data_IF_031585514116
#
_entry.id   IF_031585514116
#
_cell.length_a   1.000
_cell.length_b   1.000
_cell.length_c   1.000
_cell.angle_alpha   90.00
_cell.angle_beta   90.00
_cell.angle_gamma   90.00
#
_symmetry.space_group_name_H-M   'P 1'
#
loop_
_entity.id
_entity.type
_entity.pdbx_description
1 polymer ?
#
# COMPACT_ATOMS: atom_id res chain seq x y z
N UNK A 1 -56.90 -50.02 17.48
CA UNK A 1 -55.49 -50.56 16.06
C UNK A 1 -55.44 -48.84 15.88
N UNK A 2 -55.53 -47.61 16.68
CA UNK A 2 -55.01 -45.96 16.53
C UNK A 2 -53.92 -46.02 17.36
N UNK A 3 -53.40 -46.31 17.93
CA UNK A 3 -52.08 -45.52 18.92
C UNK A 3 -50.92 -46.35 18.33
N UNK A 4 -50.91 -47.18 17.64
CA UNK A 4 -49.70 -48.08 16.78
C UNK A 4 -49.14 -46.94 15.79
N UNK A 5 -50.09 -46.34 15.36
CA UNK A 5 -49.54 -44.93 14.02
C UNK A 5 -49.16 -44.06 14.68
N UNK A 6 -49.74 -43.60 15.83
CA UNK A 6 -49.08 -42.48 16.67
C UNK A 6 -47.47 -42.11 16.72
N UNK A 7 -47.04 -43.24 17.50
CA UNK A 7 -45.48 -42.96 17.46
C UNK A 7 -44.84 -43.68 16.65
N UNK A 8 -45.22 -44.18 15.60
CA UNK A 8 -44.40 -44.41 14.58
C UNK A 8 -44.38 -43.16 13.71
N UNK A 9 -45.41 -42.05 13.52
CA UNK A 9 -45.39 -41.18 12.67
C UNK A 9 -44.43 -39.86 13.72
N UNK A 10 -44.75 -39.78 14.68
CA UNK A 10 -43.77 -39.23 15.67
C UNK A 10 -42.02 -39.48 15.55
N UNK A 11 -41.96 -40.59 15.27
CA UNK A 11 -40.34 -40.95 14.86
C UNK A 11 -39.77 -40.93 13.46
N UNK A 12 -40.67 -40.53 12.77
CA UNK A 12 -40.25 -40.21 11.40
C UNK A 12 -40.25 -38.60 11.30
N UNK A 13 -41.05 -37.96 12.21
CA UNK A 13 -41.35 -36.31 12.61
C UNK A 13 -39.68 -36.02 12.57
N UNK A 14 -39.22 -36.44 14.17
CA UNK A 14 -38.20 -36.33 14.40
C UNK A 14 -36.98 -36.65 13.81
N UNK A 15 -36.91 -37.70 12.94
CA UNK A 15 -35.56 -37.77 11.66
C UNK A 15 -35.71 -36.72 10.40
N UNK A 16 -36.52 -36.54 10.27
CA UNK A 16 -37.24 -35.61 9.14
C UNK A 16 -36.25 -34.26 9.62
N UNK A 17 -36.86 -33.96 10.67
CA UNK A 17 -36.33 -32.45 11.65
C UNK A 17 -34.99 -32.39 11.39
N UNK A 18 -34.04 -33.87 12.33
CA UNK A 18 -32.73 -33.81 12.63
C UNK A 18 -31.81 -33.85 11.06
N UNK A 19 -32.49 -34.29 10.13
CA UNK A 19 -32.05 -34.56 8.77
C UNK A 19 -32.32 -33.00 7.89
N UNK A 20 -32.71 -32.28 8.30
CA UNK A 20 -33.36 -31.12 8.15
C UNK A 20 -32.18 -29.90 8.87
N UNK A 21 -31.99 -30.19 10.16
CA UNK A 21 -31.03 -29.87 11.16
C UNK A 21 -29.63 -29.97 10.64
N UNK A 22 -29.10 -31.27 9.95
CA UNK A 22 -28.17 -31.76 9.52
C UNK A 22 -27.74 -31.24 8.06
N UNK A 23 -28.75 -30.80 7.32
CA UNK A 23 -28.48 -30.38 5.89
C UNK A 23 -27.77 -28.68 5.97
N UNK A 24 -28.13 -28.80 7.08
CA UNK A 24 -27.59 -26.95 7.14
C UNK A 24 -25.91 -27.47 7.69
N UNK A 25 -25.43 -28.30 7.52
CA UNK A 25 -23.97 -28.48 8.27
C UNK A 25 -23.25 -29.07 6.88
N UNK A 26 -24.35 -29.32 6.05
CA UNK A 26 -23.76 -29.85 4.67
C UNK A 26 -24.11 -29.00 3.30
N UNK A 27 -24.08 -27.90 3.59
CA UNK A 27 -23.86 -26.95 2.13
C UNK A 27 -22.58 -26.61 1.63
N UNK A 28 -22.74 -27.29 -0.11
CA UNK A 28 -21.39 -26.89 -0.49
C UNK A 28 -21.11 -25.45 -0.49
N UNK A 29 -19.61 -25.01 -0.66
CA UNK A 29 -19.36 -23.65 -0.54
C UNK A 29 -19.22 -23.48 -2.07
N UNK A 30 -20.06 -22.55 -2.31
CA UNK A 30 -20.32 -22.32 -4.14
C UNK A 30 -19.25 -21.46 -4.14
N UNK A 31 -18.40 -21.67 -4.72
CA UNK A 31 -17.11 -21.41 -5.80
C UNK A 31 -17.57 -19.67 -6.17
N UNK A 32 -16.18 -18.89 -6.33
CA UNK A 32 -16.11 -17.89 -7.31
C UNK A 32 -17.41 -16.68 -6.89
N UNK A 33 -17.29 -16.65 -5.74
CA UNK A 33 -18.41 -14.46 -4.98
C UNK A 33 -16.17 -14.08 -5.08
N UNK A 34 -16.01 -12.86 -5.40
CA UNK A 34 -14.76 -12.60 -4.80
C UNK A 34 -14.70 -12.14 -3.77
N UNK A 35 -13.42 -12.59 -2.84
CA UNK A 35 -13.53 -12.59 -0.90
C UNK A 35 -13.14 -11.22 -1.04
N UNK A 36 -13.15 -10.28 -1.58
CA UNK A 36 -12.70 -8.82 -1.57
C UNK A 36 -14.31 -8.20 -2.27
N UNK A 37 -14.43 -6.76 -2.07
CA UNK A 37 -15.23 -5.80 -2.76
C UNK A 37 -14.24 -4.75 -2.80
N UNK A 38 -14.24 -4.20 -3.89
CA UNK A 38 -13.86 -3.11 -4.19
C UNK A 38 -14.12 -1.66 -3.70
N UNK A 39 -12.63 -1.16 -3.56
CA UNK A 39 -12.84 0.35 -2.37
C UNK A 39 -12.82 0.77 -2.84
N UNK A 40 -13.23 1.86 -3.48
CA UNK A 40 -13.74 3.00 -4.36
C UNK A 40 -12.52 3.99 -3.67
N UNK A 41 -11.32 4.19 -3.10
CA UNK A 41 -10.55 4.94 -2.45
C UNK A 41 -9.87 5.31 -3.25
N UNK A 42 -8.99 3.98 -4.05
CA UNK A 42 -7.93 4.21 -5.11
C UNK A 42 -8.55 5.27 -6.19
N UNK A 43 -9.66 5.57 -6.23
CA UNK A 43 -9.87 6.05 -7.69
C UNK A 43 -10.05 7.94 -7.23
N UNK A 44 -10.23 7.95 -6.10
CA UNK A 44 -11.01 9.33 -5.20
C UNK A 44 -10.36 10.53 -5.65
N UNK A 45 -10.40 11.66 -5.86
CA UNK A 45 -9.48 12.62 -5.39
C UNK A 45 -8.43 12.74 -4.36
N UNK A 46 -9.02 11.97 -3.08
CA UNK A 46 -8.03 11.89 -2.05
C UNK A 46 -6.93 11.18 -2.56
N UNK A 47 -6.49 10.08 -3.29
CA UNK A 47 -5.73 9.68 -3.88
C UNK A 47 -4.82 10.09 -4.24
N UNK A 48 -5.54 10.87 -5.13
CA UNK A 48 -4.76 11.79 -6.46
C UNK A 48 -4.04 12.98 -5.67
N UNK A 49 -5.11 13.65 -4.40
CA UNK A 49 -3.75 14.53 -2.85
C UNK A 49 -2.76 14.24 -3.09
N UNK A 50 -2.99 12.86 -2.23
CA UNK A 50 -1.61 12.14 -1.71
C UNK A 50 -0.75 11.63 -2.61
N UNK A 51 -1.06 11.38 -4.13
CA UNK A 51 0.12 10.84 -4.88
C UNK A 51 0.93 12.20 -5.07
N UNK A 52 -0.17 13.50 -5.20
CA UNK A 52 0.35 15.14 -5.48
C UNK A 52 1.29 15.11 -4.41
N UNK A 53 1.14 15.02 -3.26
CA UNK A 53 1.64 15.18 -1.86
C UNK A 53 3.26 14.13 -2.08
N UNK A 54 3.59 12.85 -2.88
CA UNK A 54 4.36 12.51 -3.33
C UNK A 54 4.17 10.58 -2.14
N UNK A 55 3.05 10.75 -1.61
CA UNK A 55 3.04 9.49 -1.02
C UNK A 55 3.24 8.23 -2.52
N UNK A 56 2.97 6.78 -1.77
CA UNK A 56 3.36 5.75 -2.77
C UNK A 56 1.92 4.72 -1.95
N UNK A 57 1.58 3.97 -3.35
CA UNK A 57 0.44 2.99 -3.33
C UNK A 57 1.44 1.64 -3.55
N UNK A 58 1.60 0.67 -2.36
CA UNK A 58 2.43 -0.79 -2.23
C UNK A 58 1.55 -1.72 -2.12
N UNK A 59 1.89 -2.63 -2.57
CA UNK A 59 0.89 -3.82 -1.95
C UNK A 59 1.07 -4.73 -0.54
N UNK A 60 0.07 -4.52 0.46
CA UNK A 60 -0.28 -6.05 1.83
C UNK A 60 -0.19 -6.95 1.72
N UNK A 61 -0.98 -7.42 0.84
CA UNK A 61 -1.87 -8.87 0.25
C UNK A 61 -3.19 -8.45 -0.59
N UNK A 62 -3.97 -10.00 -0.39
CA UNK A 62 -5.10 -10.06 -0.87
C UNK A 62 -5.71 -10.88 -0.80
N UNK A 63 -6.92 -10.57 -0.35
CA UNK A 63 -8.03 -11.51 0.53
C UNK A 63 -8.27 -12.75 -0.23
N UNK A 64 -8.22 -13.97 0.98
CA UNK A 64 -8.30 -14.75 0.46
C UNK A 64 -7.10 -15.41 -0.08
N UNK A 65 -5.66 -14.95 -0.25
CA UNK A 65 -4.34 -15.06 -0.66
C UNK A 65 -3.45 -15.36 0.60
N UNK A 66 -2.84 -15.82 0.67
CA UNK A 66 -1.80 -15.81 1.51
C UNK A 66 -0.06 -16.28 0.96
N UNK A 67 0.76 -15.02 1.56
CA UNK A 67 1.96 -14.92 1.44
C UNK A 67 2.82 -16.28 1.50
N UNK A 68 2.50 -17.00 2.53
CA UNK A 68 3.12 -18.28 2.98
C UNK A 68 2.65 -19.37 1.75
N UNK A 69 1.44 -19.17 1.22
CA UNK A 69 0.82 -20.02 0.58
C UNK A 69 1.44 -20.41 -0.92
N UNK A 70 1.31 -18.97 -1.30
CA UNK A 70 1.47 -18.52 -2.69
C UNK A 70 2.06 -17.23 -2.53
N UNK A 71 3.69 -16.99 -2.44
CA UNK A 71 3.65 -15.68 -2.54
C UNK A 71 3.67 -14.88 -3.83
N UNK A 72 3.94 -15.47 -5.23
CA UNK A 72 3.38 -15.39 -6.07
C UNK A 72 2.28 -14.87 -6.53
N UNK A 73 1.10 -15.85 -6.51
CA UNK A 73 -0.65 -15.21 -6.36
C UNK A 73 -1.02 -14.17 -5.60
N UNK A 74 -0.06 -13.82 -4.56
CA UNK A 74 -0.35 -12.22 -3.58
C UNK A 74 0.43 -11.17 -4.35
N UNK A 75 1.32 -11.60 -4.67
CA UNK A 75 2.03 -10.49 -5.60
C UNK A 75 1.74 -9.92 -7.07
N UNK A 76 1.30 -11.07 -7.56
CA UNK A 76 0.74 -10.56 -8.94
C UNK A 76 -0.33 -10.08 -8.90
N UNK A 77 -1.52 -10.65 -8.10
CA UNK A 77 -3.09 -10.12 -7.64
C UNK A 77 -3.15 -8.96 -6.88
N UNK A 78 -2.46 -8.99 -6.26
CA UNK A 78 -2.48 -6.95 -5.74
C UNK A 78 -1.52 -5.98 -6.39
N UNK A 79 -0.49 -6.57 -7.57
CA UNK A 79 -0.30 -5.45 -8.49
C UNK A 79 -1.14 -4.92 -9.47
N UNK A 80 -1.83 -6.36 -10.16
CA UNK A 80 -2.70 -6.13 -10.46
C UNK A 80 -4.19 -5.13 -10.12
N UNK A 81 -4.06 -5.52 -8.92
CA UNK A 81 -5.61 -4.44 -8.18
C UNK A 81 -4.91 -3.06 -7.81
N UNK A 82 -3.67 -2.63 -7.52
CA UNK A 82 -3.57 -1.20 -7.87
C UNK A 82 -3.67 -0.45 -8.92
N UNK A 83 -2.89 -1.25 -9.84
CA UNK A 83 -2.38 -1.03 -11.07
C UNK A 83 -3.37 -0.43 -12.41
N UNK A 84 -5.06 -1.05 -12.38
CA UNK A 84 -6.52 -1.13 -12.70
C UNK A 84 -7.23 0.15 -11.67
N UNK A 85 -5.90 0.50 -10.93
CA UNK A 85 -7.18 1.81 -10.54
C UNK A 85 -6.38 3.04 -10.13
N UNK A 86 -4.88 2.86 -9.99
CA UNK A 86 -3.93 4.17 -9.22
C UNK A 86 -2.96 3.88 -9.94
N UNK A 87 -1.92 4.88 -10.05
CA UNK A 87 -0.86 4.83 -10.58
C UNK A 87 0.38 4.72 -9.21
N UNK A 88 1.17 4.09 -8.98
CA UNK A 88 1.55 4.22 -8.15
C UNK A 88 2.28 5.43 -7.30
N UNK A 89 2.90 6.33 -7.74
CA UNK A 89 3.45 7.45 -7.25
C UNK A 89 3.32 8.69 -8.61
N UNK A 90 3.71 9.61 -7.88
CA UNK A 90 3.81 10.23 -9.07
C UNK A 90 5.29 10.57 -9.94
N UNK A 91 6.03 9.80 -9.83
CA UNK A 91 7.45 9.22 -10.34
C UNK A 91 7.07 8.21 -11.21
N UNK A 92 5.96 7.30 -11.06
CA UNK A 92 5.84 5.96 -11.46
C UNK A 92 4.55 5.38 -11.32
N UNK A 93 4.13 4.84 -12.33
CA UNK A 93 2.52 3.83 -12.52
C UNK A 93 2.20 2.46 -11.47
N UNK A 94 3.96 1.83 -11.81
CA UNK A 94 3.69 0.79 -11.42
C UNK A 94 4.34 0.63 -9.78
N UNK A 95 3.09 -0.35 -8.93
CA UNK A 95 3.79 -0.50 -7.33
C UNK A 95 4.75 -1.30 -7.69
N UNK A 96 5.97 -1.09 -6.42
CA UNK A 96 7.18 -1.71 -6.42
C UNK A 96 7.55 -1.99 -4.92
N UNK A 97 6.63 -1.41 -3.87
CA UNK A 97 6.99 -1.62 -2.63
C UNK A 97 5.55 -2.68 -2.44
N UNK A 98 6.12 -3.98 -1.40
CA UNK A 98 5.04 -4.96 -0.70
C UNK A 98 5.43 -5.07 0.51
N UNK A 99 4.41 -5.40 1.44
CA UNK A 99 4.98 -5.91 3.07
C UNK A 99 4.96 -7.75 2.61
N UNK A 100 6.04 -7.98 3.20
CA UNK A 100 5.96 -9.65 3.40
C UNK A 100 6.44 -10.07 5.11
N UNK A 101 5.69 -11.22 4.83
CA UNK A 101 5.62 -11.82 6.85
C UNK A 101 7.18 -12.06 6.62
N UNK A 102 7.69 -12.55 8.08
CA UNK A 102 9.39 -12.55 8.78
C UNK A 102 9.54 -14.09 8.46
N UNK A 103 8.37 -14.97 7.60
CA UNK A 103 8.54 -16.45 7.53
C UNK A 103 8.59 -16.78 6.14
N UNK A 104 9.02 -15.72 5.07
CA UNK A 104 9.34 -16.34 3.75
C UNK A 104 10.99 -16.77 3.44
N UNK A 105 11.23 -17.43 3.02
CA UNK A 105 12.65 -17.83 2.43
C UNK A 105 13.30 -16.99 1.28
N UNK A 106 14.24 -16.95 1.26
CA UNK A 106 15.13 -15.96 0.00
C UNK A 106 14.48 -16.24 -1.14
N UNK A 107 14.26 -17.40 -1.50
CA UNK A 107 13.52 -17.81 -2.57
C UNK A 107 12.29 -17.00 -3.12
N UNK A 108 11.60 -17.04 -2.21
CA UNK A 108 9.92 -16.39 -2.13
C UNK A 108 10.02 -15.15 -2.37
N UNK A 109 10.97 -14.75 -1.65
CA UNK A 109 11.56 -13.33 -2.21
C UNK A 109 12.25 -12.87 -3.49
N UNK A 110 12.20 -13.59 -4.05
CA UNK A 110 13.08 -13.43 -5.46
C UNK A 110 11.85 -13.97 -6.71
N UNK A 111 10.92 -15.01 -6.20
CA UNK A 111 9.52 -14.93 -6.92
C UNK A 111 8.79 -13.56 -6.58
N UNK A 112 8.14 -13.11 -5.53
CA UNK A 112 7.90 -11.80 -5.30
C UNK A 112 8.42 -10.73 -6.60
N UNK A 113 9.70 -10.61 -6.57
CA UNK A 113 10.37 -9.58 -6.80
C UNK A 113 10.43 -9.41 -8.85
N UNK A 114 10.62 -11.32 -8.79
CA UNK A 114 10.30 -11.50 -10.24
C UNK A 114 8.88 -10.73 -11.07
N UNK A 115 7.79 -10.67 -10.25
CA UNK A 115 6.32 -10.03 -9.89
C UNK A 115 6.53 -8.79 -10.06
N UNK A 116 8.06 -7.85 -9.76
CA UNK A 116 8.32 -6.95 -10.10
C UNK A 116 8.00 -5.46 -8.47
N UNK A 117 8.10 -6.29 -7.52
CA UNK A 117 8.13 -5.62 -6.31
C UNK A 117 9.41 -5.23 -5.74
N UNK A 118 10.20 -4.44 -5.51
CA UNK A 118 11.58 -4.66 -5.12
C UNK A 118 11.74 -4.42 -3.78
N UNK A 119 10.79 -3.40 -3.33
CA UNK A 119 11.08 -3.27 -1.62
C UNK A 119 10.27 -4.24 -0.85
N UNK A 120 10.36 -5.35 -0.15
CA UNK A 120 9.56 -6.09 0.36
C UNK A 120 9.22 -6.09 1.58
N UNK A 121 9.41 -5.07 2.51
CA UNK A 121 9.04 -4.42 3.59
C UNK A 121 10.17 -4.23 4.53
N UNK A 122 9.40 -4.50 6.16
CA UNK A 122 10.58 -4.16 7.23
C UNK A 122 10.74 -5.05 8.07
N UNK A 123 11.60 -5.51 8.70
CA UNK A 123 11.76 -6.74 9.44
C UNK A 123 11.42 -8.12 8.79
N UNK A 124 11.71 -8.37 7.82
CA UNK A 124 11.18 -9.68 7.23
C UNK A 124 12.52 -10.57 7.54
N UNK A 125 13.03 -10.26 8.34
CA UNK A 125 14.01 -11.57 8.95
C UNK A 125 14.97 -12.27 8.04
N UNK A 126 15.29 -11.92 6.99
CA UNK A 126 16.65 -12.45 5.97
C UNK A 126 17.27 -11.58 6.23
N UNK A 127 18.52 -12.02 5.99
CA UNK A 127 20.03 -12.34 6.25
C UNK A 127 20.72 -10.99 5.80
N UNK A 128 20.06 -11.09 4.19
CA UNK A 128 20.40 -9.72 3.47
C UNK A 128 19.36 -8.97 3.74
N UNK A 129 20.00 -7.39 4.45
CA UNK A 129 19.06 -6.48 5.09
C UNK A 129 20.10 -5.14 4.81
N UNK A 130 18.99 -4.11 4.94
CA UNK A 130 19.47 -2.89 4.85
C UNK A 130 19.12 -1.94 5.92
N UNK A 131 19.53 -0.36 6.38
CA UNK A 131 19.18 0.24 7.63
C UNK A 131 18.58 -0.68 8.87
N UNK A 132 19.01 -1.26 8.78
CA UNK A 132 19.06 -1.74 10.69
C UNK A 132 19.89 -1.25 11.51
N UNK A 133 21.14 0.39 10.82
CA UNK A 133 22.15 1.13 11.61
C UNK A 133 22.08 2.24 10.90
N UNK A 134 22.80 3.35 10.92
CA UNK A 134 22.92 4.34 9.93
C UNK A 134 24.11 4.11 8.97
N UNK A 135 24.85 3.30 9.53
CA UNK A 135 26.61 2.58 8.60
C UNK A 135 25.47 1.06 7.68
N UNK A 136 24.65 0.71 7.69
CA UNK A 136 24.14 -0.32 7.28
C UNK A 136 23.32 -0.50 5.98
N UNK A 137 23.91 0.68 5.14
CA UNK A 137 23.49 0.80 3.55
C UNK A 137 23.44 -0.51 2.68
N UNK A 138 22.46 -0.36 2.10
CA UNK A 138 22.26 -1.65 0.64
C UNK A 138 23.32 -1.25 0.22
N UNK A 139 24.25 -2.58 -0.55
CA UNK A 139 25.12 -3.07 -1.24
C UNK A 139 24.59 -3.57 -2.28
N UNK A 140 23.64 -4.41 -2.24
CA UNK A 140 22.97 -5.38 -3.48
C UNK A 140 21.38 -4.88 -3.49
N UNK A 141 20.76 -5.69 -4.57
CA UNK A 141 18.85 -5.28 -4.26
C UNK A 141 18.20 -6.30 -4.01
N UNK A 142 19.15 -7.56 -2.96
CA UNK A 142 18.35 -8.19 -2.07
C UNK A 142 18.13 -7.80 -0.68
N UNK A 143 19.12 -6.29 -0.29
CA UNK A 143 18.96 -6.13 1.00
C UNK A 143 18.23 -5.01 1.05
N UNK A 144 17.44 -4.72 -0.28
CA UNK A 144 15.60 -3.90 0.07
C UNK A 144 14.50 -5.04 0.32
N UNK A 145 14.89 -6.76 0.48
CA UNK A 145 13.86 -7.10 0.70
C UNK A 145 13.49 -7.33 1.99
N UNK A 146 14.89 -7.10 3.01
CA UNK A 146 14.81 -6.31 4.62
C UNK A 146 15.39 -5.16 5.62
N UNK A 147 14.11 -4.17 5.28
CA UNK A 147 14.54 -2.85 5.90
C UNK A 147 14.62 -2.70 7.16
N UNK A 148 15.03 -2.24 8.31
CA UNK A 148 15.22 -2.16 9.44
C UNK A 148 13.92 -0.99 9.79
N UNK A 149 14.13 -1.31 11.19
CA UNK A 149 12.96 0.06 11.71
C UNK A 149 13.44 1.02 12.89
N UNK A 150 14.71 1.39 12.04
CA UNK A 150 15.41 2.49 13.08
C UNK A 150 14.21 3.67 13.55
N UNK A 151 13.50 4.16 12.76
CA UNK A 151 12.36 5.60 13.16
C UNK A 151 11.47 4.57 14.17
N UNK A 152 11.17 3.29 14.53
CA UNK A 152 9.98 2.79 15.47
C UNK A 152 8.88 2.75 14.38
N UNK A 153 7.48 3.36 15.60
CA UNK A 153 6.52 3.45 15.39
C UNK A 153 6.07 4.96 15.13
N UNK A 154 5.04 5.10 14.85
CA UNK A 154 4.13 6.65 14.69
C UNK A 154 3.01 6.31 15.99
N UNK A 155 3.01 5.02 16.23
CA UNK A 155 1.73 4.91 17.49
C UNK A 155 1.93 5.37 19.11
N UNK A 156 1.22 6.48 19.24
CA UNK A 156 1.34 7.24 20.64
C UNK A 156 2.02 6.35 21.69
N UNK A 157 1.49 4.81 21.76
CA UNK A 157 2.41 4.00 22.78
C UNK A 157 2.98 3.25 22.70
N UNK A 158 4.05 3.25 21.43
CA UNK A 158 5.02 1.71 20.91
C UNK A 158 6.01 3.22 20.49
N UNK A 159 5.65 4.33 19.67
CA UNK A 159 6.25 5.07 18.80
C UNK A 159 7.49 5.90 20.34
N UNK A 160 8.54 6.83 19.97
CA UNK A 160 9.43 7.61 20.84
C UNK A 160 9.91 8.75 19.61
N UNK A 161 9.57 10.02 19.97
CA UNK A 161 9.97 10.99 19.68
C UNK A 161 11.87 11.24 19.52
N UNK A 162 12.05 11.08 20.63
CA UNK A 162 13.59 10.36 21.00
C UNK A 162 14.47 9.58 20.20
N UNK A 163 13.39 8.84 20.02
CA UNK A 163 13.93 7.14 19.09
C UNK A 163 14.40 8.03 17.55
N UNK A 164 13.35 8.47 16.87
CA UNK A 164 13.16 9.47 15.68
C UNK A 164 14.78 10.36 15.56
N UNK A 165 14.29 11.29 16.14
CA UNK A 165 15.56 12.40 16.51
C UNK A 165 16.93 11.72 16.62
N UNK A 166 16.92 10.63 17.25
CA UNK A 166 18.44 9.61 17.21
C UNK A 166 19.04 9.51 15.85
N UNK A 167 17.70 8.79 15.75
CA UNK A 167 18.06 8.15 14.00
C UNK A 167 18.03 9.08 13.24
N UNK A 168 17.51 10.16 12.95
CA UNK A 168 17.86 11.09 12.05
C UNK A 168 18.85 12.17 12.08
N UNK A 169 19.53 12.01 13.27
CA UNK A 169 20.92 12.69 13.52
C UNK A 169 22.00 11.79 13.46
N UNK A 170 21.45 10.35 13.76
CA UNK A 170 22.86 9.75 12.81
C UNK A 170 22.94 9.36 11.62
N UNK A 171 21.80 10.06 10.94
CA UNK A 171 22.21 9.73 8.86
C UNK A 171 21.20 8.72 8.44
N UNK A 172 21.79 8.25 7.26
CA UNK A 172 20.94 7.06 6.59
C UNK A 172 19.34 7.03 6.17
N UNK A 173 18.50 6.04 6.23
CA UNK A 173 17.22 5.64 6.30
C UNK A 173 16.48 5.84 7.24
N UNK A 174 15.81 6.46 7.92
CA UNK A 174 14.74 6.24 9.16
C UNK A 174 13.24 5.80 8.75
N UNK A 175 13.41 4.42 8.86
CA UNK A 175 12.12 3.88 8.19
C UNK A 175 11.50 3.75 9.33
N UNK A 176 9.59 4.10 9.48
CA UNK A 176 8.78 4.35 10.71
C UNK A 176 7.94 3.00 10.00
N UNK A 177 6.75 2.75 10.95
CA UNK A 177 5.93 1.94 10.54
C UNK A 177 4.24 2.74 11.34
N UNK A 178 3.32 2.44 10.55
CA UNK A 178 1.99 2.88 11.20
C UNK A 178 1.09 1.54 10.89
N UNK A 179 0.10 1.36 12.09
CA UNK A 179 -0.70 0.51 11.76
C UNK A 179 -2.06 1.30 12.34
N UNK A 180 -3.18 1.30 11.22
CA UNK A 180 -3.88 1.90 12.03
C UNK A 180 -5.55 1.83 12.32
N UNK A 181 -5.04 -0.13 12.90
CA UNK A 181 -6.29 -0.78 13.72
C UNK A 181 -5.54 -2.44 14.07
N UNK A 182 -5.57 -2.45 15.18
CA UNK A 182 -5.55 -4.03 15.48
C UNK A 182 -6.72 -4.47 16.36
N UNK A 183 -7.08 -4.91 16.00
CA UNK A 183 -8.58 -6.35 16.39
C UNK A 183 -9.15 -5.07 16.59
N UNK A 184 -9.98 -4.55 15.79
CA UNK A 184 -10.63 -3.50 15.98
C UNK A 184 -10.68 -2.02 16.64
N UNK A 185 -9.54 -2.04 17.13
CA UNK A 185 -9.56 -0.77 18.15
C UNK A 185 -8.57 0.10 16.80
N UNK A 186 -8.62 1.03 17.55
CA UNK A 186 -8.32 2.28 16.37
C UNK A 186 -6.82 2.77 17.25
N UNK A 187 -5.63 2.80 17.02
CA UNK A 187 -4.46 3.24 17.34
C UNK A 187 -4.22 4.53 16.83
N UNK A 188 -3.94 5.43 17.74
CA UNK A 188 -3.82 7.05 18.00
C UNK A 188 -2.71 7.08 17.15
N UNK A 189 -1.92 7.96 16.47
CA UNK A 189 -0.85 8.66 16.19
C UNK A 189 0.15 9.35 17.10
N UNK A 190 1.03 9.05 17.41
CA UNK A 190 2.25 9.70 18.34
C UNK A 190 2.19 11.90 17.68
N UNK A 191 1.45 12.26 18.35
CA UNK A 191 1.57 13.75 17.69
C UNK A 191 2.95 14.27 18.15
N UNK A 192 3.84 13.89 19.13
CA UNK A 192 5.18 14.92 18.94
C UNK A 192 6.51 14.16 17.99
N UNK A 193 5.85 12.44 17.80
CA UNK A 193 6.59 12.07 16.27
C UNK A 193 6.30 12.60 15.14
N UNK A 194 4.89 12.81 14.96
CA UNK A 194 4.09 14.28 13.54
C UNK A 194 4.75 15.20 13.68
N UNK A 195 4.64 16.48 14.73
CA UNK A 195 5.31 17.25 15.05
C UNK A 195 7.01 17.54 14.59
N UNK A 196 7.85 16.94 15.50
CA UNK A 196 8.89 17.03 15.01
C UNK A 196 9.34 16.17 13.23
N UNK A 197 8.61 15.33 12.77
CA UNK A 197 9.00 15.36 11.37
C UNK A 197 8.34 16.22 10.45
N UNK A 198 6.99 16.64 11.18
CA UNK A 198 6.62 18.02 10.06
C UNK A 198 7.30 19.12 10.40
N UNK A 199 7.83 19.54 11.63
CA UNK A 199 8.43 20.85 11.87
C UNK A 199 10.01 21.22 12.43
N UNK A 200 10.72 19.87 12.33
CA UNK A 200 11.99 20.09 12.79
C UNK A 200 12.93 19.31 11.99
N UNK A 201 12.46 18.08 11.52
CA UNK A 201 13.15 17.51 10.84
C UNK A 201 14.13 18.04 9.89
N UNK A 202 15.56 17.96 9.81
CA UNK A 202 16.30 18.32 8.44
C UNK A 202 16.66 16.89 7.46
N UNK A 203 15.51 16.08 6.99
CA UNK A 203 15.45 14.93 6.60
C UNK A 203 14.79 15.16 4.89
N UNK A 204 14.90 13.86 3.89
CA UNK A 204 14.36 13.93 2.92
C UNK A 204 13.34 13.44 3.92
N UNK A 205 11.49 13.42 3.27
CA UNK A 205 10.08 13.07 3.04
C UNK A 205 10.34 12.13 2.31
N UNK A 206 9.91 11.15 1.81
CA UNK A 206 9.82 10.12 0.88
C UNK A 206 9.30 8.52 1.48
N UNK A 207 8.89 7.80 0.38
CA UNK A 207 8.53 6.79 0.14
C UNK A 207 9.57 5.68 0.12
N UNK A 208 9.19 4.52 0.16
CA UNK A 208 9.89 3.27 0.32
C UNK A 208 10.28 3.20 -1.36
N UNK A 209 9.22 3.25 -2.04
CA UNK A 209 9.97 3.00 -3.82
C UNK A 209 10.76 4.17 -4.34
N UNK A 210 10.69 5.48 -3.41
CA UNK A 210 11.22 6.34 -4.15
C UNK A 210 12.41 6.32 -3.70
N UNK A 211 12.80 5.94 -2.30
CA UNK A 211 13.96 5.81 -1.29
C UNK A 211 14.78 4.56 -2.54
N UNK A 212 14.64 3.67 -2.87
CA UNK A 212 15.53 2.49 -3.72
C UNK A 212 15.10 3.24 -5.23
N UNK A 213 14.47 4.19 -5.69
CA UNK A 213 14.16 4.52 -7.10
C UNK A 213 15.45 5.11 -7.00
N UNK A 214 15.67 6.30 -6.26
CA UNK A 214 16.92 6.85 -5.80
C UNK A 214 18.14 5.93 -5.52
N UNK A 215 18.30 5.31 -5.04
CA UNK A 215 19.61 4.39 -4.17
C UNK A 215 19.95 3.44 -5.69
N UNK A 216 18.51 2.87 -6.40
CA UNK A 216 19.35 2.17 -7.57
C UNK A 216 19.50 3.03 -8.96
N UNK A 217 19.27 4.36 -9.10
CA UNK A 217 19.85 4.96 -10.15
C UNK A 217 21.62 5.38 -9.65
N UNK A 218 21.44 5.05 -8.59
CA UNK A 218 23.38 5.07 -8.44
C UNK A 218 23.99 4.55 -9.04
N UNK A 219 23.62 3.18 -8.87
CA UNK A 219 24.57 2.08 -9.39
C UNK A 219 24.81 2.23 -10.71
N UNK A 220 23.73 3.21 -12.02
CA UNK A 220 24.21 3.25 -13.17
C UNK A 220 23.52 3.98 -13.85
N UNK A 221 24.75 5.36 -13.92
CA UNK A 221 24.13 6.90 -14.27
C UNK A 221 25.07 7.14 -15.23
N UNK A 222 24.78 7.64 -16.27
CA UNK A 222 25.49 8.49 -17.61
C UNK A 222 24.84 9.98 -17.58
N UNK A 223 25.53 10.82 -17.98
CA UNK A 223 25.37 12.20 -18.38
C UNK A 223 25.80 12.74 -19.54
N UNK A 224 25.97 14.06 -19.86
CA UNK A 224 25.92 14.55 -20.57
C UNK A 224 25.99 16.11 -19.94
N UNK A 225 27.32 16.71 -20.67
CA UNK A 225 27.82 18.22 -19.88
C UNK A 225 28.35 18.85 -21.19
N UNK A 226 28.15 20.38 -21.33
CA UNK A 226 29.15 21.14 -22.23
C UNK A 226 28.55 22.25 -21.98
N UNK A 227 29.72 23.21 -21.84
CA UNK A 227 29.70 24.43 -21.64
C UNK A 227 30.16 25.48 -23.07
N UNK A 228 29.11 26.32 -23.10
CA UNK A 228 29.63 27.46 -24.39
C UNK A 228 29.49 28.88 -23.69
N UNK A 229 30.59 29.70 -24.04
CA UNK A 229 29.91 31.41 -23.89
C UNK A 229 29.52 32.21 -24.50
N UNK A 230 28.44 32.47 -24.09
CA UNK A 230 27.42 33.54 -24.99
C UNK A 230 27.32 35.36 -24.05
N UNK A 231 27.67 35.81 -25.05
CA UNK A 231 27.93 37.38 -24.47
C UNK A 231 29.30 37.56 -23.61
N UNK A 232 29.07 37.93 -22.15
CA UNK A 232 30.31 38.27 -21.29
C UNK A 232 29.65 36.83 -19.94
N UNK A 233 28.94 35.83 -20.72
CA UNK A 233 28.79 34.83 -19.55
C UNK A 233 29.02 33.71 -20.51
N UNK A 234 28.52 32.17 -19.97
CA UNK A 234 29.13 30.88 -19.88
C UNK A 234 27.45 29.78 -19.46
N UNK A 235 26.87 29.42 -20.23
CA UNK A 235 26.19 28.32 -20.36
C UNK A 235 26.48 26.84 -20.04
N UNK A 236 26.68 26.27 -18.91
CA UNK A 236 26.64 25.01 -18.90
C UNK A 236 25.20 24.30 -19.08
N UNK A 237 25.22 23.53 -20.15
CA UNK A 237 24.06 22.62 -20.26
C UNK A 237 24.62 21.08 -20.03
N UNK A 238 23.73 21.12 -18.87
CA UNK A 238 23.52 19.33 -18.34
C UNK A 238 22.75 18.34 -18.49
N UNK A 239 22.47 17.17 -18.60
CA UNK A 239 21.67 16.19 -18.90
C UNK A 239 22.02 14.92 -18.31
N UNK A 240 21.08 14.19 -17.18
CA UNK A 240 21.22 12.89 -16.91
C UNK A 240 20.61 12.22 -17.94
N UNK A 241 21.39 11.08 -18.20
CA UNK A 241 20.80 10.77 -19.59
C UNK A 241 19.68 9.25 -19.78
N UNK A 242 19.04 9.00 -19.83
CA UNK A 242 18.40 7.63 -20.17
C UNK A 242 18.70 6.52 -20.77
N UNK A 243 19.43 5.46 -20.39
CA UNK A 243 20.21 4.82 -21.77
C UNK A 243 19.57 3.22 -21.33
N UNK A 244 19.52 2.87 -21.95
CA UNK A 244 19.26 1.32 -22.15
C UNK A 244 19.96 0.53 -21.15
N UNK A 245 20.98 0.70 -21.13
CA UNK A 245 22.03 -0.33 -20.43
C UNK A 245 21.30 -0.20 -18.73
N UNK A 246 21.25 1.31 -18.56
CA UNK A 246 21.01 1.41 -16.88
C UNK A 246 19.52 1.40 -16.92
N UNK A 247 18.21 1.43 -18.22
CA UNK A 247 16.83 0.80 -17.26
C UNK A 247 17.11 -0.66 -17.82
N UNK A 248 17.92 -1.23 -18.65
CA UNK A 248 17.69 -2.97 -18.33
C UNK A 248 18.18 -3.53 -17.32
N UNK A 249 18.78 -2.52 -16.46
CA UNK A 249 19.27 -3.17 -14.88
C UNK A 249 18.44 -3.14 -14.16
N UNK A 250 17.67 -2.26 -14.03
CA UNK A 250 16.50 -1.91 -13.02
C UNK A 250 15.27 -1.70 -14.22
N UNK A 251 14.80 -2.29 -14.65
CA UNK A 251 13.36 -1.78 -15.29
C UNK A 251 12.00 -0.84 -14.76
N UNK A 252 12.38 -1.40 -13.15
CA UNK A 252 11.08 -1.14 -12.10
C UNK A 252 10.94 0.08 -11.79
N UNK A 253 12.32 0.70 -12.30
CA UNK A 253 12.72 1.60 -11.12
C UNK A 253 12.10 3.21 -11.61
N UNK A 254 11.37 3.91 -10.56
CA UNK A 254 10.93 5.35 -11.49
C UNK A 254 12.16 6.10 -11.64
N UNK A 255 11.54 7.55 -12.11
CA UNK A 255 12.36 8.50 -12.82
C UNK A 255 12.46 9.34 -11.91
N UNK A 256 12.74 9.34 -10.86
CA UNK A 256 13.04 10.55 -9.36
C UNK A 256 13.52 10.99 -10.01
N UNK A 257 13.75 12.42 -9.58
CA UNK A 257 14.80 13.52 -9.49
C UNK A 257 15.97 13.12 -8.89
N UNK A 258 17.40 13.28 -9.59
CA UNK A 258 18.33 12.63 -8.86
C UNK A 258 19.03 14.63 -8.88
N UNK A 259 19.83 14.24 -7.30
CA UNK A 259 20.87 15.23 -7.13
C UNK A 259 22.04 15.15 -7.23
N UNK A 260 22.70 16.10 -8.66
CA UNK A 260 23.84 15.97 -8.60
C UNK A 260 24.78 17.32 -8.03
N UNK A 261 25.94 16.73 -7.53
CA UNK A 261 26.30 18.12 -6.61
C UNK A 261 27.43 18.62 -7.87
N UNK A 262 27.39 19.98 -7.92
CA UNK A 262 28.54 20.89 -9.32
C UNK A 262 29.07 21.72 -7.69
N UNK A 263 30.68 21.36 -8.33
CA UNK A 263 31.34 21.97 -8.00
C UNK A 263 31.69 23.92 -8.84
N UNK A 264 31.25 24.73 -8.70
CA UNK A 264 31.32 25.92 -9.72
C UNK A 264 32.43 27.09 -9.14
N UNK A 265 33.03 26.83 -7.98
CA UNK A 265 34.41 27.68 -7.89
C UNK A 265 33.99 28.97 -7.12
N UNK A 266 34.48 29.92 -7.79
CA UNK A 266 34.03 31.09 -7.54
C UNK A 266 32.62 31.51 -8.47
N UNK A 267 32.72 31.26 -9.38
CA UNK A 267 31.52 31.26 -10.22
C UNK A 267 30.21 31.69 -9.71
N UNK A 268 29.31 32.94 -10.17
CA UNK A 268 27.71 33.23 -9.78
C UNK A 268 27.13 32.28 -10.78
N UNK A 269 26.04 31.71 -9.76
CA UNK A 269 24.66 31.35 -10.37
C UNK A 269 23.74 32.73 -10.89
N UNK A 270 23.75 32.74 -12.34
CA UNK A 270 22.80 34.12 -12.68
C UNK A 270 21.32 33.20 -13.35
N UNK A 271 21.34 31.93 -13.65
CA UNK A 271 19.95 31.50 -13.91
C UNK A 271 20.28 30.04 -14.07
N UNK A 272 19.08 29.46 -13.73
CA UNK A 272 19.20 27.95 -14.13
C UNK A 272 17.73 27.66 -14.84
N UNK A 273 17.40 27.52 -15.81
CA UNK A 273 16.49 27.20 -16.86
C UNK A 273 16.21 25.33 -17.82
N UNK A 274 15.26 25.33 -17.20
CA UNK A 274 14.77 23.99 -17.67
C UNK A 274 14.06 24.04 -19.43
N UNK A 275 13.15 22.88 -19.64
CA UNK A 275 12.38 22.97 -20.46
C UNK A 275 10.67 23.70 -20.13
N UNK A 276 10.68 24.17 -18.74
CA UNK A 276 9.45 24.69 -18.05
C UNK A 276 9.65 25.73 -17.58
N UNK A 277 11.18 26.25 -17.50
CA UNK A 277 11.40 27.54 -17.67
C UNK A 277 12.44 27.58 -16.61
N UNK A 278 12.06 28.67 -15.69
CA UNK A 278 13.27 28.96 -14.34
C UNK A 278 13.25 28.08 -13.31
N UNK A 279 14.20 27.39 -12.60
CA UNK A 279 13.74 26.10 -11.98
C UNK A 279 14.04 27.07 -10.43
N UNK A 280 12.80 26.00 -9.55
CA UNK A 280 12.38 26.50 -8.36
C UNK A 280 13.85 26.21 -7.41
N UNK A 281 14.53 27.22 -6.26
CA UNK A 281 15.28 26.90 -5.23
C UNK A 281 14.68 26.71 -4.44
N UNK A 282 14.53 24.99 -3.87
CA UNK A 282 14.04 23.79 -2.91
C UNK A 282 15.20 23.67 -2.15
N UNK A 283 15.77 24.67 -1.74
CA UNK A 283 16.37 24.75 -0.32
C UNK A 283 16.03 24.76 0.96
N UNK A 284 14.73 24.67 0.66
CA UNK A 284 13.41 24.65 1.63
C UNK A 284 12.81 23.04 1.74
N UNK A 285 12.73 22.48 0.64
CA UNK A 285 11.76 21.66 0.31
C UNK A 285 12.46 20.36 0.94
N UNK A 286 11.59 19.73 1.35
CA UNK A 286 11.95 18.43 1.85
C UNK A 286 10.75 17.24 1.00
N UNK A 287 9.98 17.66 0.23
CA UNK A 287 9.49 16.40 -0.53
C UNK A 287 10.49 16.09 -2.10
N UNK A 288 10.43 15.13 -2.64
CA UNK A 288 11.15 14.99 -3.82
C UNK A 288 10.82 15.78 -4.69
N UNK A 289 11.56 16.44 -5.41
CA UNK A 289 11.01 17.69 -6.57
C UNK A 289 12.57 18.02 -7.34
N UNK A 290 12.19 18.66 -8.77
CA UNK A 290 13.18 19.07 -9.55
C UNK A 290 13.22 20.20 -9.38
N UNK A 291 14.63 20.95 -9.31
CA UNK A 291 14.82 21.93 -8.59
C UNK A 291 16.68 22.54 -8.54
N UNK A 292 17.22 23.25 -7.43
CA UNK A 292 17.98 23.70 -7.28
C UNK A 292 18.14 24.05 -5.85
N UNK A 293 19.44 24.06 -4.88
CA UNK A 293 20.17 24.35 -3.77
C UNK A 293 21.26 24.65 -3.84
N UNK A 294 21.98 26.07 -3.07
CA UNK A 294 23.10 26.29 -3.17
C UNK A 294 23.06 27.60 -1.78
N UNK A 295 24.16 26.68 -1.16
CA UNK A 295 24.63 28.04 -0.54
C UNK A 295 25.92 28.31 -0.55
N UNK A 296 26.20 29.92 0.25
CA UNK A 296 27.59 30.17 -0.37
C UNK A 296 29.35 29.20 -0.22
N UNK A 297 29.32 29.21 -1.09
CA UNK A 297 31.24 28.37 -1.08
C UNK A 297 30.34 27.19 -0.95
N UNK A 298 29.55 26.64 -1.36
CA UNK A 298 29.05 25.02 -1.49
C UNK A 298 28.97 24.52 -2.66
N UNK A 299 28.22 23.18 -2.85
CA UNK A 299 28.09 22.75 -4.37
C UNK A 299 26.71 23.38 -4.84
N UNK A 300 26.53 23.15 -5.78
CA UNK A 300 25.42 23.48 -6.14
C UNK A 300 24.73 21.96 -6.61
N UNK A 301 23.82 22.21 -6.10
CA UNK A 301 22.95 20.81 -6.03
C UNK A 301 21.68 21.06 -6.81
N UNK A 302 21.89 20.31 -7.70
CA UNK A 302 20.50 20.29 -9.01
C UNK A 302 20.07 19.41 -8.82
N UNK A 303 19.12 19.02 -8.40
CA UNK A 303 17.64 18.06 -8.65
C UNK A 303 16.98 17.73 -9.85
N UNK A 304 17.20 16.68 -10.65
CA UNK A 304 16.82 16.82 -11.98
C UNK A 304 16.23 15.48 -12.33
N UNK A 305 14.94 15.27 -13.04
CA UNK A 305 14.36 13.77 -13.57
C UNK A 305 15.47 13.28 -14.66
N UNK A 306 15.99 12.36 -14.82
CA UNK A 306 16.50 11.52 -16.23
C UNK A 306 16.20 11.71 -17.66
N UNK A 307 16.87 13.03 -18.82
CA UNK A 307 16.09 12.78 -20.06
C UNK A 307 16.16 14.74 -19.90
N UNK A 308 16.09 15.36 -18.55
CA UNK A 308 15.49 16.41 -18.16
C UNK A 308 16.80 16.94 -18.69
N UNK A 309 16.77 18.38 -19.86
CA UNK A 309 18.08 18.73 -19.68
C UNK A 309 17.65 20.19 -19.74
N UNK A 310 19.00 21.01 -18.28
CA UNK A 310 19.19 22.08 -17.92
C UNK A 310 20.45 22.76 -17.86
N UNK A 311 19.59 24.31 -18.34
CA UNK A 311 20.73 25.18 -18.82
C UNK A 311 21.30 26.40 -17.53
N UNK A 312 22.50 26.04 -17.02
CA UNK A 312 23.36 26.63 -15.59
C UNK A 312 23.92 27.99 -16.59
N UNK A 313 23.23 29.61 -16.32
CA UNK A 313 24.39 30.68 -16.62
C UNK A 313 25.29 31.27 -15.51
N UNK A 314 26.23 30.59 -15.89
CA UNK A 314 27.53 31.20 -14.75
C UNK A 314 28.51 32.35 -15.22
N UNK A 315 28.97 33.03 -14.19
CA UNK A 315 30.19 34.10 -14.69
C UNK A 315 31.32 33.59 -15.61
N UNK A 316 31.82 32.86 -14.99
CA UNK A 316 32.92 31.78 -15.21
C UNK A 316 32.94 30.34 -15.68
N UNK A 317 33.43 30.19 -16.60
CA UNK A 317 33.81 28.74 -17.28
C UNK A 317 34.23 27.29 -16.27
N UNK A 318 34.73 27.55 -14.80
CA UNK A 318 35.09 26.89 -14.21
C UNK A 318 34.27 25.88 -13.29
N UNK A 319 34.22 24.83 -13.77
CA UNK A 319 33.06 23.74 -13.01
C UNK A 319 33.64 22.36 -13.37
N UNK A 320 33.16 21.57 -11.96
CA UNK A 320 33.49 20.36 -12.02
C UNK A 320 32.35 19.88 -11.63
N UNK A 321 31.74 18.99 -12.22
CA UNK A 321 30.39 17.66 -12.15
C UNK A 321 31.24 16.77 -10.86
N UNK A 322 30.87 16.81 -9.37
CA UNK A 322 31.36 16.01 -8.45
C UNK A 322 30.63 14.41 -8.87
N UNK A 323 29.72 14.21 -8.07
CA UNK A 323 28.83 12.75 -7.87
C UNK A 323 27.40 13.15 -7.65
N UNK A 324 26.66 12.48 -7.65
CA UNK A 324 25.29 12.41 -6.87
C UNK A 324 25.16 12.52 -5.69
N UNK A 325 24.82 12.94 -5.07
CA UNK A 325 24.46 13.08 -3.38
C UNK A 325 24.00 11.56 -3.36
N UNK A 326 24.03 11.24 -2.22
CA UNK A 326 23.66 10.38 -1.33
C UNK A 326 21.99 10.02 -1.60
N UNK A 327 21.72 10.98 -0.83
CA UNK A 327 20.00 11.58 -0.57
C UNK A 327 19.76 12.35 -1.16
N UNK A 328 18.37 12.78 -1.74
CA UNK A 328 18.06 13.82 -2.57
C UNK A 328 18.12 14.93 -1.68
N UNK A 329 18.33 16.31 -2.24
CA UNK A 329 18.69 17.69 -1.97
C UNK A 329 19.98 17.42 -1.11
N UNK A 330 20.63 16.53 -0.79
CA UNK A 330 22.02 16.53 0.07
C UNK A 330 22.08 16.40 1.27
N UNK A 331 20.41 15.83 1.82
CA UNK A 331 20.40 15.41 2.68
C UNK A 331 21.07 14.40 3.43
N UNK A 332 21.45 14.68 4.89
CA UNK A 332 21.98 13.57 5.80
C UNK A 332 21.03 12.33 6.03
N UNK A 333 19.75 12.57 6.20
CA UNK A 333 18.68 11.32 6.34
C UNK A 333 17.68 11.56 5.80
N UNK A 334 16.61 10.30 5.46
CA UNK A 334 15.80 10.01 5.06
C UNK A 334 14.56 9.49 5.45
N UNK A 335 13.30 10.19 5.63
CA UNK A 335 12.68 9.13 6.23
C UNK A 335 10.98 8.69 5.56
N UNK A 336 10.95 7.66 5.86
CA UNK A 336 10.20 6.74 5.23
C UNK A 336 8.85 6.48 6.04
N UNK A 337 7.56 5.86 5.75
CA UNK A 337 7.03 6.12 7.31
C UNK A 337 5.76 4.74 5.91
N UNK A 338 5.84 3.51 6.71
CA UNK A 338 5.08 2.46 6.01
C UNK A 338 3.53 2.22 6.69
N UNK A 339 2.88 2.49 5.98
CA UNK A 339 1.11 2.39 6.49
C UNK A 339 0.85 0.64 6.33
N UNK A 340 0.99 0.18 7.53
CA UNK A 340 0.39 -1.53 6.95
C UNK A 340 -1.07 -1.60 7.67
N UNK A 341 -1.45 -2.54 7.00
CA UNK A 341 -2.73 -3.45 7.05
C UNK A 341 -4.22 -2.38 6.60
N UNK A 342 -3.52 -1.55 5.62
CA UNK A 342 -4.74 -0.92 5.41
C UNK A 342 -6.10 -1.32 4.39
N UNK A 343 -6.88 -1.85 5.31
CA UNK A 343 -7.61 -2.51 4.94
C UNK A 343 -9.16 -1.16 4.76
N UNK A 344 -9.43 -0.34 4.86
CA UNK A 344 -10.11 1.17 4.40
C UNK A 344 -9.14 2.38 4.41
N UNK A 345 -8.75 2.76 3.11
CA UNK A 345 -7.33 3.60 2.79
C UNK A 345 -8.26 4.72 3.42
N UNK A 346 -9.80 5.11 3.00
CA UNK A 346 -10.48 6.17 3.24
C UNK A 346 -10.39 6.37 4.67
N UNK A 347 -10.68 5.84 5.52
CA UNK A 347 -10.83 5.90 6.81
C UNK A 347 -9.89 6.34 7.64
N UNK A 348 -8.41 5.97 7.21
CA UNK A 348 -6.72 5.91 7.83
C UNK A 348 -6.34 7.25 7.07
N UNK A 349 -6.15 7.05 5.77
CA UNK A 349 -5.92 8.62 5.33
C UNK A 349 -6.27 9.68 5.59
N UNK A 350 -7.42 9.59 6.11
CA UNK A 350 -8.32 10.93 6.04
C UNK A 350 -7.67 11.86 7.39
N UNK A 351 -7.53 11.05 8.03
CA UNK A 351 -6.53 11.87 9.34
C UNK A 351 -5.21 12.40 9.02
N UNK A 352 -4.61 12.31 8.01
CA UNK A 352 -3.41 12.79 7.40
C UNK A 352 -3.57 14.01 6.44
N UNK A 353 -4.82 14.18 5.95
CA UNK A 353 -5.15 14.68 4.99
C UNK A 353 -4.25 16.43 5.18
N UNK A 354 -4.27 17.07 6.33
CA UNK A 354 -3.97 18.05 7.13
C UNK A 354 -2.63 18.04 6.97
N UNK A 355 -1.60 16.92 6.56
CA UNK A 355 -0.37 16.90 7.04
C UNK A 355 0.47 16.32 5.81
N UNK A 356 0.87 17.28 4.96
CA UNK A 356 1.36 17.62 3.75
C UNK A 356 2.97 16.93 4.26
N UNK A 357 3.55 17.42 5.39
CA UNK A 357 4.73 16.98 5.62
C UNK A 357 4.78 15.26 6.12
N UNK A 358 3.65 14.45 5.93
CA UNK A 358 3.71 13.54 6.44
C UNK A 358 4.03 12.39 4.94
N UNK A 359 4.77 11.87 4.18
CA UNK A 359 4.86 11.03 2.88
C UNK A 359 4.94 9.66 3.42
N UNK A 360 3.68 8.52 3.40
CA UNK A 360 3.33 7.07 3.40
C UNK A 360 3.54 6.45 2.27
N UNK A 361 4.08 5.41 2.62
CA UNK A 361 4.13 3.97 1.05
C UNK A 361 2.89 3.30 2.07
N UNK A 362 1.62 3.44 1.19
CA UNK A 362 -0.11 2.67 2.11
C UNK A 362 0.40 1.41 1.40
N UNK A 363 0.53 0.55 2.16
CA UNK A 363 -0.01 -0.80 1.71
C UNK A 363 -1.30 -0.98 1.43
N UNK A 364 -1.53 -1.34 0.77
CA UNK A 364 -3.19 -1.75 0.31
C UNK A 364 -3.56 -3.16 0.57
N UNK A 365 -4.77 -3.25 1.37
CA UNK A 365 -5.44 -4.63 1.15
C UNK A 365 -6.75 -4.42 0.69
N UNK A 366 -6.93 -5.11 -0.67
CA UNK A 366 -8.75 -5.01 -0.27
C UNK A 366 -9.60 -5.15 0.59
N UNK A 367 -10.76 -4.44 0.29
CA UNK A 367 -11.96 -4.55 1.65
C UNK A 367 -12.60 -6.25 1.69
N UNK A 368 -12.13 -7.03 2.34
CA UNK A 368 -13.36 -8.29 2.65
C UNK A 368 -14.78 -7.95 2.34
N UNK A 369 -14.94 -8.47 1.32
CA UNK A 369 -16.60 -8.71 0.63
C UNK A 369 -17.56 -8.96 2.15
N UNK A 370 -18.34 -8.26 2.20
CA UNK A 370 -19.35 -8.88 3.66
C UNK A 370 -19.96 -9.68 2.70
N UNK A 371 -19.65 -10.75 3.85
CA UNK A 371 -20.17 -12.11 3.89
C UNK A 371 -22.18 -11.99 3.76
N UNK A 372 -22.40 -11.31 3.12
CA UNK A 372 -23.98 -11.57 2.87
C UNK A 372 -23.77 -13.36 1.91
N UNK A 373 -23.44 -14.22 2.73
CA UNK A 373 -24.13 -15.94 2.10
C UNK A 373 -25.86 -15.38 1.24
N UNK A 374 -25.46 -15.37 0.33
CA UNK A 374 -26.65 -15.26 -0.66
C UNK A 374 -28.15 -16.28 -0.37
N UNK A 375 -27.49 -17.41 0.42
CA UNK A 375 -28.71 -18.28 0.69
C UNK A 375 -28.83 -17.94 1.84
N UNK A 376 -28.51 -16.96 3.08
CA UNK A 376 -29.36 -17.01 4.23
C UNK A 376 -31.33 -16.91 4.33
N UNK A 377 -30.94 -15.64 3.09
CA UNK A 377 -32.69 -15.66 2.56
C UNK A 377 -33.37 -16.87 1.91
N UNK A 378 -32.79 -17.81 1.60
CA UNK A 378 -33.67 -19.00 1.64
C UNK A 378 -33.72 -20.10 2.09
N UNK A 379 -32.41 -19.94 3.10
CA UNK A 379 -32.84 -20.83 3.89
C UNK A 379 -33.73 -20.71 5.39
N UNK A 380 -33.87 -18.99 5.77
CA UNK A 380 -34.89 -18.52 6.31
C UNK A 380 -36.00 -18.83 5.76
N UNK A 381 -36.49 -18.84 4.34
CA UNK A 381 -37.83 -18.87 4.04
C UNK A 381 -38.14 -20.38 4.33
N UNK A 382 -37.36 -21.05 3.46
CA UNK A 382 -36.94 -22.67 3.94
C UNK A 382 -37.50 -23.58 4.86
N UNK A 383 -37.14 -22.04 6.20
CA UNK A 383 -37.16 -23.10 7.69
C UNK A 383 -38.58 -22.92 8.13
N UNK A 384 -38.73 -21.23 7.81
CA UNK A 384 -40.16 -20.50 7.91
C UNK A 384 -41.44 -21.53 7.71
N UNK A 385 -41.63 -21.55 6.19
CA UNK A 385 -42.96 -22.39 5.46
C UNK A 385 -42.44 -23.94 6.27
N UNK A 386 -41.20 -24.78 6.01
CA UNK A 386 -41.37 -25.94 6.87
C UNK A 386 -41.78 -25.74 7.95
N UNK A 387 -41.85 -24.87 8.95
CA UNK A 387 -42.53 -25.02 10.27
C UNK A 387 -43.94 -24.51 10.41
N UNK A 388 -43.93 -23.86 9.47
CA UNK A 388 -45.66 -23.58 9.48
C UNK A 388 -46.63 -24.67 8.65
N UNK A 389 -46.10 -25.15 7.91
CA UNK A 389 -46.73 -26.55 7.52
C UNK A 389 -47.03 -27.72 8.25
N UNK A 390 -45.29 -28.14 9.11
CA UNK A 390 -45.39 -29.36 9.95
C UNK A 390 -46.65 -28.66 11.19
N UNK A 391 -46.13 -27.14 11.67
CA UNK A 391 -47.62 -27.06 12.48
C UNK A 391 -48.99 -26.97 12.29
N UNK A 392 -48.97 -26.54 11.20
CA UNK A 392 -50.86 -27.39 9.61
C UNK A 392 -50.80 -28.79 9.88
N UNK A 393 -49.72 -29.72 9.96
CA UNK A 393 -50.16 -30.79 10.01
C UNK A 393 -50.03 -31.77 11.29
N UNK A 394 -49.51 -30.97 12.15
CA UNK A 394 -49.64 -31.43 13.45
C UNK A 394 -51.31 -30.90 14.25
N UNK A 395 -51.74 -29.65 13.41
CA UNK A 395 -52.87 -29.06 14.12
C UNK A 395 -54.23 -29.87 12.97
N UNK A 396 -54.08 -30.29 12.11
CA UNK A 396 -54.53 -31.41 11.29
C UNK A 396 -55.04 -32.59 12.08
N UNK A 397 -53.88 -33.30 12.32
CA UNK A 397 -53.90 -34.52 12.84
C UNK A 397 -54.57 -34.52 14.35
N UNK A 398 -54.47 -33.33 15.05
CA UNK A 398 -55.26 -33.18 16.31
C UNK A 398 -56.19 -32.96 16.16
N UNK A 399 -57.11 -32.10 14.85
CA UNK A 399 -58.80 -32.41 14.95
C UNK A 399 -58.69 -30.26 15.12
N UNK A 400 -57.89 -29.95 15.09
CA UNK A 400 -58.09 -28.22 15.14
C UNK A 400 -57.55 -27.55 14.85
N UNK A 401 -58.01 -26.32 13.86
CA UNK A 401 -57.18 -25.72 13.02
C UNK A 401 -57.84 -25.88 11.28
N UNK A 402 -57.35 -25.06 10.43
CA UNK A 402 -58.48 -24.74 9.30
C UNK A 402 -58.43 -25.94 8.18
N UNK A 403 -56.96 -26.85 8.67
CA UNK A 403 -57.17 -28.03 7.87
C UNK A 403 -57.90 -29.05 7.95
N UNK A 404 -57.93 -28.91 9.09
CA UNK A 404 -58.77 -30.69 10.15
C UNK A 404 -59.96 -30.62 9.43
N UNK A 405 -60.60 -32.14 9.00
CA UNK A 405 -61.92 -32.52 8.41
C UNK A 405 -63.33 -31.80 9.41
N UNK A 406 -64.04 -31.26 9.07
CA UNK A 406 -65.18 -30.94 9.25
C UNK A 406 -66.09 -32.69 8.86
N UNK A 407 -65.97 -33.22 10.62
CA UNK A 407 -67.01 -34.76 10.19
C UNK A 407 -68.28 -33.65 10.61
N UNK A 408 -68.99 -33.41 9.68
CA UNK A 408 -70.45 -33.26 9.99
C UNK A 408 -70.85 -32.63 8.18
N UNK A 409 -70.69 -33.25 7.49
CA UNK A 409 -71.44 -33.34 5.92
C UNK A 409 -71.97 -35.03 5.44
N UNK A 410 -71.54 -35.74 6.39
CA UNK A 410 -71.87 -37.42 6.20
C UNK A 410 -73.46 -37.78 6.73
N UNK A 411 -74.26 -36.91 7.35
CA UNK A 411 -75.22 -37.71 7.95
C UNK A 411 -76.82 -36.84 7.35
N UNK A 412 -76.61 -36.12 6.11
CA UNK A 412 -77.78 -35.60 5.50
C UNK A 412 -78.14 -36.07 4.01
N UNK A 413 -78.38 -37.87 3.92
CA UNK A 413 -79.06 -38.02 2.98
C UNK A 413 -79.16 -39.35 3.21
N UNK A 414 -80.84 -40.06 4.15
CA UNK A 414 -81.06 -40.80 4.31
C UNK A 414 -82.32 -40.33 5.29
N UNK A 415 -83.53 -39.67 4.80
CA UNK A 415 -84.71 -39.90 5.72
C UNK A 415 -85.64 -39.55 5.04
N UNK A 416 -86.12 -39.69 3.61
CA UNK A 416 -87.52 -39.76 2.83
C UNK A 416 -88.10 -41.01 2.39
N UNK A 417 -88.60 -41.80 3.54
CA UNK A 417 -90.07 -42.35 2.96
C UNK A 417 -90.77 -42.42 4.32
#
# INVERSE_FOLDING_TARGET
MSECNSTVFTRSLTIFIVFLLSSIIFSPSISAQSNWEEDGWLTTSLAQERLENGDEFGCYGMQGLSWKADPGAVATECRQYIEQRVSANRWGDYPISTFTPDSLSQYQHQIISENGFMVHGDNTGLEDSAWHSSNDTPIDMLDWYNLGRRGGSLEQIIGSKQQVEDAVNEGGLVNLYWIGRVNDATIRHDKDIEQYISEEAEAWLTTWGQAWSYWSASKCYQFDHSINQVGQNYILSFESLIVEQCTGINPDRWNVPLTWAFDINNSQILSIIDSNGEMENISQVRHTKEGYSHEQNQYLHLSVVNGNRVNITLTNDDYEIMEMTEFWNNHSSAITIAAHETTDLFKWSKRFVDQENLVFTWLVIPRPAESKSPWIPYVAITIGAGVIITMLLVLKNEGIGPLARNENSADRKSKSE
#
